data_IF_120544689694
#
_entry.id   IF_120544689694
#
_cell.length_a   1.000
_cell.length_b   1.000
_cell.length_c   1.000
_cell.angle_alpha   90.00
_cell.angle_beta   90.00
_cell.angle_gamma   90.00
#
_symmetry.space_group_name_H-M   'P 1'
#
loop_
_entity.id
_entity.type
_entity.pdbx_description
1 polymer ?
#
# COMPACT_ATOMS: atom_id res chain seq x y z
N UNK A 1 7.37 18.71 -7.33
CA UNK A 1 6.22 17.12 -7.01
C UNK A 1 5.16 17.02 -6.33
N UNK A 2 3.89 16.92 -7.09
CA UNK A 2 2.67 16.76 -6.27
C UNK A 2 2.50 15.20 -4.92
N UNK A 3 2.03 15.71 -3.73
CA UNK A 3 2.56 15.24 -2.68
C UNK A 3 1.76 13.74 -2.83
N UNK A 4 0.90 13.51 -3.69
CA UNK A 4 -0.04 11.94 -4.14
C UNK A 4 1.05 11.22 -5.21
N UNK A 5 1.83 12.06 -5.64
CA UNK A 5 2.92 11.34 -6.72
C UNK A 5 3.98 10.53 -5.48
N UNK A 6 4.46 11.54 -4.90
CA UNK A 6 5.62 10.56 -3.58
C UNK A 6 5.18 9.99 -3.21
N UNK A 7 3.44 10.20 -2.45
CA UNK A 7 3.11 8.92 -1.46
C UNK A 7 2.65 7.55 -2.34
N UNK A 8 2.37 7.17 -3.49
CA UNK A 8 2.93 6.54 -4.89
C UNK A 8 3.95 5.71 -4.67
N UNK A 9 5.19 6.70 -5.52
CA UNK A 9 6.34 6.06 -5.46
C UNK A 9 6.70 5.50 -4.33
N UNK A 10 6.45 5.65 -2.88
CA UNK A 10 6.66 5.22 -1.28
C UNK A 10 5.91 3.79 -1.73
N UNK A 11 4.57 3.84 -1.75
CA UNK A 11 4.08 2.43 -1.94
C UNK A 11 4.64 1.26 -2.67
N UNK A 12 5.02 1.76 -4.24
CA UNK A 12 5.61 0.98 -5.26
C UNK A 12 6.55 -0.07 -4.37
N UNK A 13 7.91 1.42 -3.70
CA UNK A 13 8.87 0.72 -2.87
C UNK A 13 8.28 -0.33 -1.70
N UNK A 14 7.22 0.05 -0.95
CA UNK A 14 7.15 -1.45 -0.23
C UNK A 14 6.50 -2.64 -0.75
N UNK A 15 5.66 -2.60 -1.87
CA UNK A 15 5.51 -4.06 -2.14
C UNK A 15 7.26 -4.02 -2.89
N UNK A 16 7.92 -3.55 -3.81
CA UNK A 16 9.14 -3.94 -4.17
C UNK A 16 9.69 -4.77 -2.95
N UNK A 17 9.74 -4.43 -1.99
CA UNK A 17 10.51 -4.81 -0.74
C UNK A 17 10.06 -5.97 0.01
N UNK A 18 8.57 -6.02 -0.39
CA UNK A 18 7.99 -7.47 0.44
C UNK A 18 7.58 -8.32 -0.16
N UNK A 19 7.61 -8.54 -1.83
CA UNK A 19 7.38 -9.17 -2.77
C UNK A 19 8.49 -9.55 -4.00
N UNK A 20 9.81 -8.52 -3.94
CA UNK A 20 10.76 -8.71 -4.51
C UNK A 20 10.36 -8.46 -5.77
N UNK A 21 9.87 -7.75 -6.24
CA UNK A 21 8.64 -7.03 -7.30
C UNK A 21 9.50 -6.35 -8.09
N UNK A 22 9.75 -5.90 -9.63
CA UNK A 22 10.10 -4.61 -10.35
C UNK A 22 9.04 -3.83 -9.91
N UNK A 23 9.62 -2.45 -10.11
CA UNK A 23 8.86 -1.55 -10.20
C UNK A 23 7.35 -1.15 -10.66
N UNK A 24 7.15 -1.63 -12.22
CA UNK A 24 6.49 -1.80 -12.87
C UNK A 24 5.34 -3.17 -12.59
N UNK A 25 5.61 -4.30 -11.90
CA UNK A 25 4.61 -4.97 -11.39
C UNK A 25 4.19 -4.89 -10.00
N UNK A 26 4.80 -4.04 -9.04
CA UNK A 26 4.14 -3.46 -7.88
C UNK A 26 3.28 -2.13 -8.16
N UNK A 27 3.49 -1.03 -9.31
CA UNK A 27 2.79 -0.09 -10.21
C UNK A 27 1.29 -1.07 -10.66
N UNK A 28 1.18 -2.08 -11.28
CA UNK A 28 0.03 -2.89 -11.37
C UNK A 28 -0.47 -3.29 -10.03
N UNK A 29 0.44 -3.90 -9.63
CA UNK A 29 -0.54 -4.35 -8.14
C UNK A 29 -1.51 -3.59 -7.45
N UNK A 30 -1.12 -2.08 -7.14
CA UNK A 30 -1.60 -1.20 -6.73
C UNK A 30 -2.95 -0.66 -7.58
N UNK A 31 -2.46 -0.48 -9.06
CA UNK A 31 -3.90 -0.51 -9.65
C UNK A 31 -4.81 -1.46 -9.72
N UNK A 32 -4.58 -2.80 -9.61
CA UNK A 32 -5.32 -4.04 -9.57
C UNK A 32 -6.34 -4.20 -8.17
N UNK A 33 -5.54 -3.54 -7.35
CA UNK A 33 -6.53 -3.94 -5.69
C UNK A 33 -6.99 -2.21 -5.67
N UNK A 34 -6.58 -1.12 -6.31
CA UNK A 34 -7.43 0.27 -6.36
C UNK A 34 -9.12 -0.18 -7.03
N UNK A 35 -8.54 -0.94 -8.15
CA UNK A 35 -9.64 -1.24 -8.77
C UNK A 35 -10.83 -2.25 -7.72
N UNK A 36 -10.38 -3.57 -7.88
CA UNK A 36 -11.08 -4.29 -7.04
C UNK A 36 -11.66 -3.54 -6.01
N UNK A 37 -11.26 -2.87 -5.17
CA UNK A 37 -11.73 -2.40 -3.96
C UNK A 37 -12.64 -1.31 -4.03
N UNK A 38 -12.45 -0.08 -5.45
CA UNK A 38 -13.26 0.71 -5.83
C UNK A 38 -12.51 2.06 -4.93
N UNK A 39 -11.54 1.73 -4.53
CA UNK A 39 -10.56 3.00 -4.07
C UNK A 39 -9.57 3.77 -4.57
N UNK A 40 -9.87 5.14 -4.73
CA UNK A 40 -8.85 5.95 -5.36
C UNK A 40 -7.69 5.61 -5.58
N UNK A 41 -6.41 5.80 -6.27
CA UNK A 41 -5.38 4.89 -6.41
C UNK A 41 -4.52 5.73 -4.98
N UNK A 42 -4.59 6.98 -5.23
CA UNK A 42 -3.40 8.06 -4.01
C UNK A 42 -4.22 7.50 -2.91
N UNK A 43 -5.72 7.22 -2.58
CA UNK A 43 -5.95 7.51 -1.23
C UNK A 43 -5.73 5.75 -0.51
N UNK A 44 -5.65 5.06 -1.90
CA UNK A 44 -5.08 3.15 -1.31
C UNK A 44 -3.14 3.27 -1.32
N UNK A 45 -2.75 4.28 -1.86
CA UNK A 45 -1.46 4.34 -1.71
C UNK A 45 -0.76 5.00 -0.63
N UNK A 46 -1.50 6.01 -0.10
CA UNK A 46 -1.34 6.35 1.19
C UNK A 46 -1.73 5.71 2.32
N UNK A 47 -2.75 4.70 1.84
CA UNK A 47 -2.79 3.92 3.26
C UNK A 47 -1.73 2.77 3.59
N UNK A 48 -1.39 2.59 2.69
CA UNK A 48 -0.29 1.66 2.47
C UNK A 48 0.69 1.65 3.03
N UNK A 49 1.30 3.03 2.60
CA UNK A 49 2.74 3.88 3.12
C UNK A 49 1.91 3.63 4.66
N UNK A 50 1.06 4.36 5.40
CA UNK A 50 0.67 4.56 6.59
C UNK A 50 0.73 3.44 6.87
N UNK A 51 0.15 2.38 6.76
CA UNK A 51 0.34 0.88 7.69
C UNK A 51 1.47 0.16 7.73
N UNK A 52 2.13 0.22 6.41
CA UNK A 52 4.03 -0.04 6.34
C UNK A 52 4.60 0.74 7.29
N UNK A 53 3.97 1.72 7.98
CA UNK A 53 4.67 2.44 9.27
C UNK A 53 4.52 2.25 10.42
N UNK A 54 3.28 1.53 10.16
CA UNK A 54 2.96 0.95 11.87
C UNK A 54 1.71 2.03 12.13
N UNK A 55 1.62 2.87 11.49
CA UNK A 55 0.13 3.81 11.92
C UNK A 55 -1.16 3.51 10.76
N UNK A 56 -1.63 2.58 11.44
CA UNK A 56 -2.61 1.74 10.48
C UNK A 56 -4.20 2.67 10.69
N UNK A 57 -4.50 3.62 11.48
CA UNK A 57 -5.38 5.03 11.78
C UNK A 57 -5.01 6.05 10.59
N UNK A 58 -6.01 5.78 10.03
CA UNK A 58 -6.82 6.40 8.69
C UNK A 58 -7.53 7.07 8.67
N UNK A 59 -8.25 8.03 8.17
CA UNK A 59 -9.59 8.30 7.81
C UNK A 59 -10.50 7.45 7.00
N UNK A 60 -9.58 6.80 5.97
CA UNK A 60 -10.45 6.50 5.11
C UNK A 60 -10.52 4.49 5.13
N UNK A 61 -11.40 4.46 6.07
CA UNK A 61 -11.94 2.91 6.10
C UNK A 61 -11.75 2.09 5.01
N UNK A 62 -12.39 1.97 4.40
CA UNK A 62 -12.11 1.87 2.59
C UNK A 62 -10.96 1.20 2.38
N UNK A 63 -10.31 2.18 2.35
CA UNK A 63 -8.81 1.94 1.92
C UNK A 63 -8.01 1.48 3.28
N UNK A 64 -8.19 1.59 4.22
CA UNK A 64 -7.63 0.57 5.17
C UNK A 64 -8.40 -1.11 5.02
N UNK A 65 -9.25 -1.28 4.87
CA UNK A 65 -10.16 -2.58 5.06
C UNK A 65 -9.35 -3.28 3.81
N UNK A 66 -9.07 -2.51 2.19
CA UNK A 66 -8.27 -3.21 1.38
C UNK A 66 -6.84 -3.55 1.44
N UNK A 67 -6.05 -2.11 1.79
CA UNK A 67 -4.60 -2.59 2.41
C UNK A 67 -4.43 -3.85 3.48
N UNK A 68 -5.89 -4.35 4.47
CA UNK A 68 -5.35 -5.39 5.41
C UNK A 68 -5.84 -6.31 4.19
N UNK A 69 -7.00 -6.21 3.78
CA UNK A 69 -7.33 -7.86 2.97
C UNK A 69 -6.11 -7.88 1.96
N UNK A 70 -5.85 -7.02 1.19
CA UNK A 70 -4.70 -7.68 0.10
C UNK A 70 -2.78 -7.96 0.94
N UNK A 71 -2.58 -7.24 1.79
CA UNK A 71 -1.16 -7.37 1.69
C UNK A 71 -1.04 -7.35 3.52
N UNK A 72 -2.13 -7.17 4.48
CA UNK A 72 -2.06 -7.84 5.84
C UNK A 72 -1.26 -8.72 6.25
N UNK A 73 -0.91 -10.00 5.64
CA UNK A 73 -0.37 -10.55 6.20
C UNK A 73 1.74 -10.45 5.44
N UNK A 74 1.63 -9.63 4.95
CA UNK A 74 2.91 -9.30 4.60
C UNK A 74 4.18 -8.46 5.42
N UNK A 75 2.94 -7.48 5.56
CA UNK A 75 2.49 -6.26 6.13
C UNK A 75 3.47 -6.82 7.72
N UNK A 76 2.33 -7.81 8.43
CA UNK A 76 2.61 -8.41 9.60
C UNK A 76 4.03 -9.12 9.57
N UNK A 77 4.26 -10.19 8.77
CA UNK A 77 5.60 -10.72 8.41
C UNK A 77 6.99 -9.84 8.95
N UNK A 78 6.73 -8.68 8.52
CA UNK A 78 7.62 -7.76 8.50
C UNK A 78 8.04 -6.84 9.91
N UNK A 79 6.78 -6.57 11.13
CA UNK A 79 6.61 -6.42 11.87
C UNK A 79 7.26 -7.04 13.24
N UNK A 80 7.67 -8.18 12.42
CA UNK A 80 8.25 -9.48 13.90
C UNK A 80 9.50 -9.85 13.33
N UNK A 81 10.24 -8.26 12.38
CA UNK A 81 12.14 -8.36 12.51
C UNK A 81 12.39 -6.92 12.79
N UNK A 82 11.49 -6.29 13.69
CA UNK A 82 12.20 -5.30 15.08
C UNK A 82 12.12 -5.64 16.67
#
# INVERSE_FOLDING_TARGET
>A
MTPGRQRLDTAEGVLIALRHYSVDEAFREIIRAAKQHQVPLFTLADALVSAASGNAEGPHTAARTAVLAEWGPLLQMTSTRL
#
